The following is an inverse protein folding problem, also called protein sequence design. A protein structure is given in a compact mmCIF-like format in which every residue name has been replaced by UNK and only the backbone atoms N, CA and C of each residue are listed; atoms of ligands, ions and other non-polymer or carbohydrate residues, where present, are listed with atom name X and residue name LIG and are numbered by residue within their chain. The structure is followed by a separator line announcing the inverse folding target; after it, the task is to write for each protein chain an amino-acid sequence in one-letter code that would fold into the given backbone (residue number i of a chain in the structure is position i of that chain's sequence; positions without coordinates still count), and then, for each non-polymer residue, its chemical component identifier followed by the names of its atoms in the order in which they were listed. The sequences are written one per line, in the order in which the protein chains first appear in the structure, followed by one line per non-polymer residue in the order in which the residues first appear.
data_IF_453878344795
#
_entry.id   IF_453878344795
#
_cell.length_a   1.000
_cell.length_b   1.000
_cell.length_c   1.000
_cell.angle_alpha   90.00
_cell.angle_beta   90.00
_cell.angle_gamma   90.00
#
_symmetry.space_group_name_H-M   'P 1'
#
loop_
_entity.id
_entity.type
_entity.pdbx_description
1 polymer ?
#
# COMPACT_ATOMS: atom_id res chain seq x y z
N UNK A 1 4.98 45.49 33.21
CA UNK A 1 3.99 44.54 33.02
C UNK A 1 5.26 43.92 32.13
N UNK A 2 5.44 42.66 32.53
CA UNK A 2 6.63 41.38 32.27
C UNK A 2 5.85 40.95 31.18
N UNK A 3 6.74 41.10 29.71
CA UNK A 3 6.22 40.15 28.80
C UNK A 3 7.19 38.72 28.87
N UNK A 4 6.49 37.73 28.63
CA UNK A 4 6.74 36.40 28.45
C UNK A 4 7.04 36.47 27.14
N UNK A 5 8.04 35.97 26.71
CA UNK A 5 7.84 35.58 25.34
C UNK A 5 8.66 33.65 25.45
N UNK A 6 7.41 33.20 25.51
CA UNK A 6 7.80 31.80 25.45
C UNK A 6 7.89 31.58 23.99
N UNK A 7 9.13 30.81 23.43
CA UNK A 7 9.82 30.47 22.41
C UNK A 7 9.28 28.32 21.87
N UNK A 8 8.05 28.06 21.19
CA UNK A 8 7.63 26.91 20.75
C UNK A 8 8.40 26.24 19.84
N UNK A 9 10.15 25.52 20.27
CA UNK A 9 10.66 24.77 19.74
C UNK A 9 9.99 23.67 18.71
N UNK A 10 9.34 23.62 17.35
CA UNK A 10 9.21 22.80 16.69
C UNK A 10 10.15 21.70 16.05
N UNK A 11 10.79 20.58 16.96
CA UNK A 11 11.71 19.56 16.57
C UNK A 11 10.58 18.87 15.52
N UNK A 12 11.80 18.70 14.18
CA UNK A 12 11.30 18.34 12.76
C UNK A 12 11.52 16.54 13.64
N UNK A 13 10.80 15.77 13.96
CA UNK A 13 10.11 13.98 13.69
C UNK A 13 10.29 13.52 13.07
N UNK A 14 11.27 12.72 12.79
CA UNK A 14 11.41 12.31 11.61
C UNK A 14 9.89 11.22 11.19
N UNK A 15 8.98 11.55 10.30
CA UNK A 15 7.72 10.24 10.14
C UNK A 15 8.11 9.21 9.94
N UNK A 16 8.11 8.57 11.01
CA UNK A 16 8.28 6.70 10.53
C UNK A 16 7.22 6.16 9.92
N UNK A 17 7.90 5.15 9.28
CA UNK A 17 6.45 3.72 8.36
C UNK A 17 5.21 4.07 8.66
N UNK A 18 4.87 4.71 8.07
CA UNK A 18 3.04 4.68 7.84
C UNK A 18 1.99 4.12 7.21
N UNK A 19 0.66 3.42 8.58
CA UNK A 19 -0.20 2.33 6.90
C UNK A 19 -0.89 4.15 6.24
N UNK A 20 -0.20 3.69 5.01
CA UNK A 20 -1.47 4.18 4.16
C UNK A 20 -2.54 3.31 3.67
N UNK A 21 -3.06 2.39 3.74
CA UNK A 21 -3.97 1.56 3.50
C UNK A 21 -3.98 0.44 4.31
N UNK A 22 -5.04 0.10 4.78
CA UNK A 22 -5.18 -1.25 5.64
C UNK A 22 -7.05 -1.58 5.66
N UNK A 23 -7.25 -2.92 5.25
CA UNK A 23 -8.21 -3.49 5.69
C UNK A 23 -8.36 -4.76 6.23
N UNK A 24 -7.18 -4.79 6.98
CA UNK A 24 -6.56 -6.26 7.47
C UNK A 24 -7.63 -6.08 8.73
N UNK A 25 -8.30 -7.44 9.04
CA UNK A 25 -8.66 -7.23 10.81
C UNK A 25 -7.75 -7.06 11.65
N UNK A 26 -7.80 -7.28 13.25
CA UNK A 26 -7.70 -7.01 14.17
C UNK A 26 -7.44 -8.49 15.31
N UNK A 27 -6.15 -8.66 15.81
CA UNK A 27 -6.14 -9.96 16.91
C UNK A 27 -6.21 -11.07 15.67
N UNK A 28 -6.78 -12.59 16.10
CA UNK A 28 -6.62 -13.59 15.70
C UNK A 28 -7.58 -13.95 14.19
N UNK A 29 -7.77 -12.61 13.74
CA UNK A 29 -8.30 -13.01 12.30
C UNK A 29 -7.87 -11.85 11.76
N UNK A 30 -7.20 -11.57 11.10
CA UNK A 30 -6.42 -10.81 9.99
C UNK A 30 -6.94 -10.84 8.75
N UNK A 31 -7.49 -11.74 8.46
CA UNK A 31 -8.21 -12.02 6.87
C UNK A 31 -9.46 -13.45 7.16
N UNK A 32 -10.48 -12.95 6.88
CA UNK A 32 -11.20 -14.30 6.05
C UNK A 32 -10.58 -14.99 5.90
N UNK A 33 -11.18 -16.54 6.37
CA UNK A 33 -11.24 -17.97 5.89
C UNK A 33 -11.46 -18.49 4.79
N UNK A 34 -11.75 -18.61 3.90
CA UNK A 34 -12.44 -19.60 2.88
C UNK A 34 -13.26 -19.25 1.76
N UNK A 35 -13.17 -17.68 2.03
CA UNK A 35 -13.94 -17.02 0.88
C UNK A 35 -12.34 -16.13 0.62
N UNK A 36 -12.25 -16.18 -1.05
CA UNK A 36 -11.60 -14.92 -1.73
C UNK A 36 -11.73 -15.17 -3.10
N UNK A 37 -10.51 -14.40 -3.70
CA UNK A 37 -10.20 -14.26 -5.32
C UNK A 37 -9.46 -15.34 -5.70
N UNK A 38 -9.52 -16.33 -6.94
CA UNK A 38 -8.80 -17.39 -6.77
C UNK A 38 -7.20 -16.87 -8.26
N UNK A 39 -6.20 -16.57 -7.97
CA UNK A 39 -4.83 -15.99 -8.95
C UNK A 39 -4.69 -17.53 -9.59
N UNK A 40 -4.34 -17.70 -11.15
CA UNK A 40 -4.05 -18.77 -11.41
C UNK A 40 -3.35 -18.67 -12.94
N UNK A 41 -2.47 -19.22 -12.84
CA UNK A 41 -1.99 -19.60 -14.37
C UNK A 41 -2.69 -20.67 -15.15
N UNK A 42 -3.11 -20.28 -16.63
CA UNK A 42 -3.89 -21.09 -17.18
C UNK A 42 -3.00 -20.88 -18.81
N UNK A 43 -3.01 -21.84 -19.69
CA UNK A 43 -2.78 -21.96 -21.02
C UNK A 43 -3.79 -21.07 -21.77
N UNK A 44 -3.68 -19.56 -22.21
CA UNK A 44 -4.21 -18.84 -22.72
C UNK A 44 -5.60 -18.38 -21.94
N UNK A 45 -5.75 -18.34 -20.75
CA UNK A 45 -6.12 -17.64 -20.09
C UNK A 45 -6.27 -17.35 -18.59
N UNK A 46 -5.27 -16.34 -18.14
CA UNK A 46 -4.55 -15.77 -16.73
C UNK A 46 -5.24 -15.32 -15.96
N UNK A 47 -5.95 -16.05 -14.59
CA UNK A 47 -6.88 -14.91 -13.81
C UNK A 47 -5.60 -14.44 -12.63
N UNK A 48 -6.12 -13.40 -13.17
CA UNK A 48 -5.56 -11.53 -12.41
C UNK A 48 -6.30 -11.12 -11.75
N UNK A 49 -6.52 -10.67 -10.60
CA UNK A 49 -7.72 -9.81 -9.75
C UNK A 49 -6.90 -8.33 -9.17
N UNK A 50 -7.71 -7.62 -9.22
CA UNK A 50 -7.08 -6.18 -9.13
C UNK A 50 -8.38 -5.76 -7.75
N UNK A 51 -7.73 -5.06 -6.67
CA UNK A 51 -8.49 -4.33 -5.87
C UNK A 51 -7.81 -2.88 -5.84
N UNK A 52 -8.78 -1.78 -5.71
CA UNK A 52 -8.98 -0.47 -5.41
C UNK A 52 -8.70 -0.36 -3.67
N UNK A 53 -7.15 0.53 -3.88
CA UNK A 53 -7.14 1.12 -2.41
C UNK A 53 -6.72 2.65 -2.59
N UNK A 54 -7.34 3.48 -1.50
CA UNK A 54 -7.02 5.07 -1.78
C UNK A 54 -5.75 5.10 -0.47
N UNK A 55 -4.71 5.58 -0.96
CA UNK A 55 -3.65 6.17 0.20
C UNK A 55 -4.24 7.14 1.10
N UNK A 56 -4.62 7.03 2.30
CA UNK A 56 -4.93 7.80 3.65
C UNK A 56 -3.53 9.12 3.63
N UNK A 57 -4.25 10.26 4.06
CA UNK A 57 -3.75 11.54 4.57
C UNK A 57 -3.58 12.37 3.28
N UNK A 58 -2.14 13.28 3.31
CA UNK A 58 -2.39 14.19 2.20
C UNK A 58 -0.65 14.20 2.33
N UNK A 59 -0.19 14.71 0.93
CA UNK A 59 0.59 14.80 0.28
C UNK A 59 1.32 13.32 -0.49
N UNK A 60 3.03 13.30 -0.36
CA UNK A 60 3.55 12.19 -0.84
C UNK A 60 4.17 11.08 -0.16
N UNK A 61 4.08 9.83 -0.25
CA UNK A 61 4.58 8.64 0.79
C UNK A 61 6.04 7.72 -0.47
N UNK A 62 6.92 7.80 0.23
CA UNK A 62 7.44 6.35 -0.45
C UNK A 62 7.06 5.06 0.21
N UNK A 63 6.57 3.98 -0.92
CA UNK A 63 6.15 3.24 -0.29
C UNK A 63 7.41 2.04 -0.01
N UNK A 64 7.02 1.29 0.91
CA UNK A 64 8.31 0.95 1.75
C UNK A 64 7.75 -0.98 1.72
N UNK A 65 6.56 -0.83 2.25
CA UNK A 65 6.17 -2.32 2.47
C UNK A 65 4.40 -2.56 1.92
N UNK A 66 3.80 -3.65 1.79
CA UNK A 66 2.89 -3.99 1.80
C UNK A 66 2.70 -5.53 2.24
N UNK A 67 1.29 -5.70 2.87
CA UNK A 67 1.50 -7.35 3.39
C UNK A 67 -0.15 -8.00 2.99
N UNK A 68 -0.03 -9.10 2.41
CA UNK A 68 -1.41 -9.59 1.78
C UNK A 68 -1.75 -10.70 2.38
N UNK A 69 -3.38 -10.85 2.92
CA UNK A 69 -3.80 -12.21 3.11
C UNK A 69 -3.99 -13.36 2.01
N UNK A 70 -2.82 -13.78 1.56
CA UNK A 70 -2.88 -15.13 0.70
C UNK A 70 -2.84 -16.16 1.01
N UNK A 71 -3.62 -17.19 0.54
CA UNK A 71 -3.04 -18.52 0.92
C UNK A 71 -3.26 -19.62 -0.16
N UNK A 72 -2.41 -21.11 -0.13
CA UNK A 72 -2.42 -21.81 -1.21
C UNK A 72 -4.02 -22.86 -1.39
N UNK A 73 -4.34 -21.97 -2.45
CA UNK A 73 -6.17 -22.81 -2.56
C UNK A 73 -6.07 -24.08 -2.81
N UNK A 74 -6.54 -24.84 -1.68
CA UNK A 74 -6.43 -26.57 -1.95
C UNK A 74 -8.24 -26.76 -2.10
N UNK A 75 -8.52 -26.90 -3.17
CA UNK A 75 -9.80 -27.50 -3.50
C UNK A 75 -9.72 -28.74 -3.47
N UNK A 76 -9.27 -29.31 -2.46
CA UNK A 76 -8.97 -31.03 -1.72
C UNK A 76 -8.34 -32.22 -2.70
N UNK A 77 -7.72 -31.63 -3.31
CA UNK A 77 -6.72 -32.15 -4.23
C UNK A 77 -5.10 -31.83 -4.49
N UNK A 78 -4.67 -32.81 -3.55
CA UNK A 78 -3.10 -32.20 -3.04
C UNK A 78 -2.03 -32.04 -3.71
N UNK A 79 -2.85 -31.59 -5.37
CA UNK A 79 -1.28 -31.72 -5.93
C UNK A 79 -0.76 -30.66 -7.11
N UNK A 80 -1.54 -29.19 -7.24
CA UNK A 80 -1.25 -27.99 -7.58
C UNK A 80 -1.68 -27.13 -6.98
N UNK A 81 -0.21 -26.51 -6.45
CA UNK A 81 0.11 -25.28 -5.17
C UNK A 81 1.03 -24.71 -6.22
N UNK A 82 0.49 -23.28 -6.64
CA UNK A 82 1.26 -22.34 -6.42
C UNK A 82 1.69 -21.76 -5.42
N UNK A 83 2.84 -21.88 -5.69
CA UNK A 83 3.61 -21.42 -4.01
C UNK A 83 4.16 -20.19 -4.66
N UNK A 84 3.88 -19.49 -5.69
CA UNK A 84 4.12 -18.10 -6.23
C UNK A 84 3.26 -17.53 -7.02
N UNK A 85 3.06 -16.00 -6.71
CA UNK A 85 2.17 -15.10 -7.48
C UNK A 85 2.89 -13.87 -7.65
N UNK A 86 2.47 -12.95 -8.67
CA UNK A 86 3.47 -11.54 -8.85
C UNK A 86 2.05 -10.57 -7.85
N UNK A 87 2.75 -9.86 -7.25
CA UNK A 87 1.80 -8.31 -6.54
C UNK A 87 2.72 -7.56 -7.24
N UNK A 88 1.66 -6.20 -7.45
CA UNK A 88 1.79 -5.45 -8.47
C UNK A 88 0.76 -3.90 -7.81
N UNK A 89 1.81 -3.35 -7.92
CA UNK A 89 0.94 -1.56 -7.74
C UNK A 89 1.06 -1.16 -9.01
N UNK A 90 -0.61 -0.50 -9.13
CA UNK A 90 -0.89 -0.01 -10.26
C UNK A 90 -1.64 1.80 -9.69
N UNK A 91 -1.32 3.14 -11.08
CA UNK A 91 -2.20 3.72 -10.89
C UNK A 91 -3.75 3.44 -11.26
N UNK A 92 -4.43 4.36 -10.77
CA UNK A 92 -5.95 4.23 -10.81
C UNK A 92 -6.81 5.55 -11.36
N UNK A 93 -8.05 4.84 -11.13
CA UNK A 93 -9.22 5.63 -11.51
C UNK A 93 -10.46 4.32 -11.53
N UNK A 94 -11.33 4.02 -12.33
CA UNK A 94 -12.44 2.83 -12.46
C UNK A 94 -11.79 1.61 -12.39
N UNK A 95 -10.14 1.14 -13.08
CA UNK A 95 -9.26 0.37 -13.45
C UNK A 95 -8.46 0.79 -13.77
N UNK A 96 -7.36 -0.30 -12.87
CA UNK A 96 -5.95 0.05 -13.29
C UNK A 96 -4.94 0.39 -14.35
N UNK A 97 -4.44 1.07 -14.47
CA UNK A 97 -3.63 1.93 -15.17
C UNK A 97 -2.12 1.56 -15.62
N UNK A 98 -1.01 2.43 -15.01
CA UNK A 98 -0.16 1.79 -15.00
C UNK A 98 0.88 1.19 -13.90
N UNK A 99 1.16 -0.07 -14.32
CA UNK A 99 2.37 -0.57 -13.57
C UNK A 99 3.45 0.18 -13.09
N UNK A 100 3.12 0.26 -11.35
CA UNK A 100 4.15 1.23 -10.48
C UNK A 100 5.42 0.43 -10.20
N UNK A 101 5.39 -0.48 -10.20
CA UNK A 101 6.00 -2.10 -9.65
C UNK A 101 5.57 -2.97 -9.37
N UNK A 102 6.66 -4.35 -9.15
CA UNK A 102 6.23 -5.58 -9.32
C UNK A 102 7.08 -6.63 -8.87
N UNK A 103 6.21 -7.42 -7.81
CA UNK A 103 7.17 -8.34 -7.14
C UNK A 103 6.67 -10.13 -6.92
N UNK A 104 7.82 -10.84 -7.25
CA UNK A 104 7.30 -12.43 -6.75
C UNK A 104 6.95 -12.39 -5.33
N UNK A 105 6.06 -13.32 -4.88
CA UNK A 105 6.12 -13.50 -3.74
C UNK A 105 5.57 -15.05 -3.78
N UNK A 106 5.37 -15.52 -2.59
CA UNK A 106 4.81 -16.86 -2.19
C UNK A 106 3.77 -16.79 -1.11
N UNK A 107 3.09 -17.57 -1.56
CA UNK A 107 2.00 -18.14 -0.50
C UNK A 107 2.70 -19.12 0.68
N UNK A 108 1.96 -18.66 1.98
CA UNK A 108 3.27 -19.41 3.01
C UNK A 108 2.21 -19.99 4.11
N UNK A 109 0.81 -20.54 3.67
CA UNK A 109 0.20 -21.21 4.28
C UNK A 109 -1.26 -21.97 3.45
N UNK A 110 -1.64 -23.07 3.98
CA UNK A 110 -3.00 -23.43 2.98
C UNK A 110 -3.78 -23.19 3.19
N UNK A 111 -4.71 -23.41 2.31
CA UNK A 111 -6.43 -22.84 2.53
C UNK A 111 -6.90 -23.24 3.70
N UNK A 112 -7.99 -22.10 4.39
CA UNK A 112 -8.55 -22.25 5.55
C UNK A 112 -7.77 -22.71 6.51
N UNK A 113 -6.08 -21.87 6.97
CA UNK A 113 -5.53 -21.44 7.89
C UNK A 113 -5.57 -19.98 7.56
N UNK A 114 -4.87 -19.20 8.90
CA UNK A 114 -5.40 -18.08 9.09
C UNK A 114 -3.59 -17.98 10.19
N UNK A 115 -2.71 -17.22 10.49
CA UNK A 115 -3.26 -15.55 9.87
C UNK A 115 -2.11 -14.79 9.14
N UNK A 116 -0.82 -15.94 8.55
CA UNK A 116 0.17 -15.35 7.87
C UNK A 116 0.22 -14.58 7.26
N UNK A 117 0.74 -13.22 6.69
CA UNK A 117 0.57 -12.52 5.39
C UNK A 117 1.86 -12.99 4.90
N UNK A 118 1.70 -13.16 3.12
CA UNK A 118 2.95 -12.06 2.11
C UNK A 118 3.20 -11.41 1.89
N UNK A 119 4.39 -11.02 2.63
CA UNK A 119 4.81 -9.46 3.03
C UNK A 119 6.11 -8.97 1.92
N UNK A 120 6.36 -8.11 1.13
CA UNK A 120 7.19 -7.34 0.18
C UNK A 120 7.64 -6.45 1.35
N UNK A 121 8.99 -6.14 1.68
CA UNK A 121 9.66 -5.16 2.67
C UNK A 121 10.67 -4.39 1.65
N UNK A 122 11.09 -3.53 2.33
CA UNK A 122 12.06 -2.66 1.42
C UNK A 122 12.25 -2.36 -0.40
N UNK A 123 10.92 -1.72 -0.02
CA UNK A 123 10.27 -0.97 -1.60
C UNK A 123 11.20 -0.17 -1.65
N UNK A 124 11.65 0.43 -2.61
CA UNK A 124 12.14 1.66 -3.04
C UNK A 124 12.00 2.46 -4.40
N UNK A 125 12.09 3.76 -4.45
CA UNK A 125 11.86 4.08 -6.18
C UNK A 125 10.20 4.26 -6.26
N UNK A 126 9.31 4.16 -5.36
CA UNK A 126 7.59 4.34 -5.83
C UNK A 126 7.03 5.11 -5.09
N UNK A 127 6.51 5.76 -5.53
CA UNK A 127 6.13 7.33 -4.35
C UNK A 127 4.36 7.04 -4.75
N UNK A 128 3.51 7.52 -3.71
CA UNK A 128 2.13 7.19 -3.85
C UNK A 128 1.89 8.77 -3.63
N UNK A 129 0.65 8.93 -4.02
CA UNK A 129 -0.13 10.41 -3.63
C UNK A 129 -0.83 10.48 -2.63
N UNK A 130 -1.06 10.68 -0.71
CA UNK A 130 -2.24 10.72 -0.60
C UNK A 130 -3.79 11.21 -0.73
N UNK A 131 -4.72 10.78 -0.81
CA UNK A 131 -5.84 10.69 -1.56
C UNK A 131 -6.12 10.28 -2.64
N UNK A 132 -5.23 9.30 -3.45
CA UNK A 132 -5.15 9.43 -4.61
C UNK A 132 -5.11 7.44 -4.65
N UNK A 133 -6.58 7.19 -5.34
CA UNK A 133 -6.65 5.47 -5.48
C UNK A 133 -5.93 4.84 -6.48
N UNK A 134 -5.43 3.76 -5.93
CA UNK A 134 -4.83 2.71 -6.67
C UNK A 134 -4.97 1.26 -6.63
N UNK A 135 -4.24 0.31 -7.48
CA UNK A 135 -4.89 -0.46 -7.43
C UNK A 135 -3.24 -1.97 -7.00
N UNK A 136 -3.89 -2.83 -5.90
CA UNK A 136 -2.88 -3.62 -5.57
C UNK A 136 -3.27 -4.43 -7.05
N UNK A 137 -2.88 -5.47 -7.45
CA UNK A 137 -2.96 -6.57 -8.66
C UNK A 137 -1.97 -7.79 -8.53
N UNK A 138 -2.82 -9.11 -8.29
CA UNK A 138 -2.18 -10.14 -8.02
C UNK A 138 -2.35 -10.98 -9.01
N UNK A 139 -1.70 -11.72 -9.41
CA UNK A 139 -1.42 -12.44 -11.12
C UNK A 139 -0.37 -13.45 -10.96
N UNK A 140 -0.53 -14.91 -11.70
CA UNK A 140 0.14 -15.87 -11.38
C UNK A 140 1.89 -15.63 -12.62
N UNK A 141 2.70 -16.28 -11.36
CA UNK A 141 3.94 -15.99 -11.57
C UNK A 141 4.64 -16.81 -12.92
N UNK A 142 3.92 -17.71 -12.79
CA UNK A 142 3.70 -18.85 -14.14
C UNK A 142 2.75 -18.59 -14.83
N UNK A 143 2.75 -18.17 -15.53
CA UNK A 143 1.25 -18.30 -16.75
C UNK A 143 0.90 -19.08 -17.51
N UNK A 144 1.60 -20.50 -16.98
CA UNK A 144 1.35 -22.36 -17.68
C UNK A 144 1.06 -23.02 -16.80
N UNK A 145 0.95 -22.66 -15.47
CA UNK A 145 0.78 -23.41 -13.94
C UNK A 145 -0.73 -22.97 -13.76
N UNK A 146 -1.19 -24.34 -14.14
CA UNK A 146 -2.18 -24.38 -13.65
C UNK A 146 -2.56 -24.63 -11.96
N UNK A 147 -1.91 -24.58 -11.41
CA UNK A 147 -1.52 -24.62 -9.97
C UNK A 147 -2.35 -23.23 -9.45
N UNK A 148 -2.92 -22.78 -8.32
CA UNK A 148 -3.78 -21.59 -7.83
C UNK A 148 -3.90 -21.51 -6.04
N UNK A 149 -3.59 -19.62 -5.74
CA UNK A 149 -3.68 -19.47 -4.65
C UNK A 149 -4.91 -18.37 -4.44
N UNK A 150 -5.56 -18.60 -3.64
CA UNK A 150 -6.86 -17.31 -2.92
C UNK A 150 -5.89 -16.34 -2.23
N UNK A 151 -6.29 -15.10 -2.62
CA UNK A 151 -6.42 -13.97 -1.90
C UNK A 151 -7.44 -13.70 -1.32
N UNK A 152 -7.86 -13.92 0.03
CA UNK A 152 -8.25 -14.10 1.18
C UNK A 152 -9.53 -12.87 1.01
N UNK A 153 -10.44 -12.85 1.58
CA UNK A 153 -11.30 -11.96 1.93
C UNK A 153 -11.13 -11.21 3.50
N UNK A 154 -11.29 -10.13 3.25
CA UNK A 154 -11.01 -8.97 4.54
C UNK A 154 -11.69 -9.11 5.18
N UNK A 155 -12.18 -8.96 6.89
CA UNK A 155 -13.08 -8.97 7.27
C UNK A 155 -12.88 -8.07 8.36
N UNK A 156 -12.90 -6.95 7.99
CA UNK A 156 -13.49 -5.38 8.24
C UNK A 156 -14.86 -5.03 7.56
N UNK A 157 -15.30 -5.96 6.40
CA UNK A 157 -16.45 -5.81 5.80
C UNK A 157 -16.54 -4.05 4.76
N UNK A 158 -14.95 -4.14 4.64
CA UNK A 158 -14.49 -3.08 3.42
C UNK A 158 -15.02 -4.06 2.33
N UNK A 159 -15.30 -2.96 1.02
CA UNK A 159 -16.10 -3.41 0.26
C UNK A 159 -15.37 -2.53 -1.34
N UNK A 160 -15.02 -3.85 -2.40
CA UNK A 160 -14.76 -3.04 -3.78
C UNK A 160 -15.22 -3.22 -5.00
N UNK A 161 -14.95 -2.91 -5.93
CA UNK A 161 -15.66 -3.21 -7.62
C UNK A 161 -14.58 -4.49 -7.61
N UNK A 162 -15.21 -5.50 -8.10
CA UNK A 162 -14.61 -6.76 -8.80
C UNK A 162 -14.27 -5.84 -9.96
N UNK A 163 -12.53 -6.53 -9.94
CA UNK A 163 -11.64 -6.04 -11.09
C UNK A 163 -10.74 -6.73 -11.36
N UNK A 164 -11.41 -7.71 -12.54
CA UNK A 164 -9.97 -9.24 -13.02
C UNK A 164 -9.36 -8.80 -14.73
N UNK A 165 -9.20 -9.80 -14.75
CA UNK A 165 -8.22 -9.83 -16.27
C UNK A 165 -7.42 -11.17 -16.14
N UNK A 166 -7.75 -11.79 -17.73
CA UNK A 166 -7.50 -13.01 -18.33
C UNK A 166 -6.67 -12.84 -19.01
N UNK A 167 -5.86 -11.50 -19.17
CA UNK A 167 -4.53 -11.70 -19.77
C UNK A 167 -3.24 -10.79 -19.38
N UNK A 168 -3.33 -10.73 -18.20
CA UNK A 168 -2.28 -10.89 -17.32
C UNK A 168 -1.86 -9.13 -17.21
N UNK A 169 -3.32 -8.45 -16.98
CA UNK A 169 -3.45 -7.09 -16.99
C UNK A 169 -3.15 -6.00 -17.96
N UNK A 170 -3.46 -6.21 -19.37
CA UNK A 170 -3.45 -6.16 -20.69
C UNK A 170 -4.78 -5.39 -20.95
N UNK A 171 -6.09 -6.01 -20.28
CA UNK A 171 -7.11 -5.24 -20.18
C UNK A 171 -8.30 -5.73 -19.08
N UNK A 172 -8.89 -5.36 -18.55
CA UNK A 172 -9.70 -5.42 -17.06
C UNK A 172 -10.89 -5.13 -17.48
N UNK A 173 -11.98 -6.12 -16.65
CA UNK A 173 -13.99 -6.40 -16.85
C UNK A 173 -13.47 -5.97 -15.65
N UNK A 174 -14.13 -5.06 -15.21
CA UNK A 174 -15.30 -4.36 -14.01
C UNK A 174 -16.30 -5.07 -14.03
N UNK A 175 -16.47 -5.63 -12.74
CA UNK A 175 -17.89 -6.07 -11.96
C UNK A 175 -18.33 -5.69 -11.17
N UNK A 176 -19.39 -6.27 -10.23
CA UNK A 176 -20.01 -5.73 -9.25
C UNK A 176 -19.52 -5.71 -7.92
N UNK A 177 -19.59 -4.73 -7.24
CA UNK A 177 -19.15 -4.60 -5.91
C UNK A 177 -19.01 -6.12 -5.03
N UNK A 178 -17.95 -6.37 -4.51
CA UNK A 178 -17.79 -7.50 -3.54
C UNK A 178 -17.01 -7.50 -2.31
N UNK A 179 -16.77 -8.06 -1.72
CA UNK A 179 -15.97 -7.62 -0.21
C UNK A 179 -14.81 -7.43 -0.93
N UNK A 180 -13.93 -6.51 -0.37
CA UNK A 180 -12.22 -6.10 -0.68
C UNK A 180 -11.18 -7.85 -0.35
N UNK A 181 -10.33 -7.53 -1.27
CA UNK A 181 -9.32 -8.69 -0.66
C UNK A 181 -8.81 -8.03 0.38
N UNK A 182 -8.25 -8.77 1.88
CA UNK A 182 -7.10 -8.58 2.83
C UNK A 182 -5.87 -7.61 2.11
N UNK A 183 -5.38 -6.75 2.95
CA UNK A 183 -4.17 -6.28 2.72
C UNK A 183 -3.66 -4.46 3.24
N UNK A 184 -2.35 -4.60 3.63
CA UNK A 184 -2.15 -3.34 3.79
C UNK A 184 -1.37 -2.59 2.94
N UNK A 185 -1.13 -1.53 2.90
CA UNK A 185 0.47 -0.63 2.29
C UNK A 185 0.78 -0.06 3.16
N UNK A 186 1.82 0.10 3.24
CA UNK A 186 3.16 1.08 4.24
C UNK A 186 3.97 2.00 3.48
N UNK A 187 4.42 2.69 4.23
CA UNK A 187 5.65 4.01 3.41
C UNK A 187 5.44 5.05 4.33
N UNK A 188 6.26 5.81 4.01
CA UNK A 188 7.62 6.95 4.74
C UNK A 188 6.74 8.28 3.94
N UNK A 189 6.37 9.56 4.46
CA UNK A 189 6.10 10.99 4.24
C UNK A 189 7.50 11.12 3.32
N UNK A 190 7.84 11.63 2.06
CA UNK A 190 8.49 12.28 1.29
C UNK A 190 8.90 13.47 2.18
N UNK A 191 10.04 13.35 2.60
CA UNK A 191 10.41 14.58 3.31
C UNK A 191 10.19 15.68 2.38
N UNK A 192 9.27 16.99 2.73
CA UNK A 192 9.84 17.88 1.83
C UNK A 192 10.75 18.65 2.57
N UNK A 193 11.83 19.34 1.74
CA UNK A 193 12.96 19.81 2.35
C UNK A 193 12.33 21.32 2.64
N UNK A 194 12.25 21.33 4.12
CA UNK A 194 11.19 22.77 4.85
C UNK A 194 12.45 24.07 3.88
N UNK A 195 11.03 25.42 3.52
CA UNK A 195 11.52 26.16 2.79
C UNK A 195 12.19 27.00 3.81
N UNK A 196 12.73 27.30 3.79
CA UNK A 196 14.06 28.05 4.48
C UNK A 196 13.55 29.13 5.70
N UNK A 197 12.91 28.44 6.60
CA UNK A 197 12.38 29.40 7.66
C UNK A 197 13.55 29.56 8.56
N UNK A 198 14.51 28.71 8.48
CA UNK A 198 15.96 29.25 9.60
C UNK A 198 16.79 30.26 9.00
N UNK A 199 17.11 30.56 7.52
CA UNK A 199 17.77 31.29 7.28
C UNK A 199 16.59 33.02 7.58
N UNK A 200 14.80 32.49 7.64
CA UNK A 200 14.22 34.12 7.90
C UNK A 200 14.47 34.34 8.78
N UNK A 201 14.43 33.14 10.19
CA UNK A 201 14.59 33.71 11.94
C UNK A 201 16.11 33.84 11.76
N UNK A 202 16.56 33.00 11.38
CA UNK A 202 18.64 34.22 11.28
C UNK A 202 18.57 35.68 11.16
N UNK A 203 18.03 36.35 9.65
CA UNK A 203 18.27 37.27 9.32
C UNK A 203 17.10 38.06 9.80
N UNK A 204 15.57 37.70 10.41
CA UNK A 204 14.71 38.02 11.15
C UNK A 204 15.82 38.68 12.75
N UNK A 205 16.53 37.55 13.56
CA UNK A 205 16.90 38.18 14.40
C UNK A 205 18.02 38.91 14.23
N UNK A 206 18.63 38.64 12.93
CA UNK A 206 19.87 39.65 12.57
C UNK A 206 19.77 41.08 12.29
N UNK A 207 18.16 41.28 11.94
CA UNK A 207 17.75 42.63 11.69
C UNK A 207 16.98 43.34 13.00
N UNK A 208 16.64 42.46 14.15
CA UNK A 208 16.25 42.97 15.34
C UNK A 208 17.02 43.37 16.14
N UNK A 209 18.44 42.87 15.89
CA UNK A 209 19.78 42.98 16.86
C UNK A 209 20.05 44.42 16.22
N UNK A 210 20.57 44.44 15.03
CA UNK A 210 20.73 45.76 14.12
C UNK A 210 19.47 46.73 14.47
N UNK A 211 18.78 46.57 14.59
CA UNK A 211 17.72 47.80 15.24
C UNK A 211 17.35 48.37 16.58
N UNK A 212 17.88 47.52 16.85
CA UNK A 212 18.52 47.86 18.59
C UNK A 212 19.74 48.23 18.73
N UNK A 213 20.37 48.22 18.53
CA UNK A 213 21.89 48.44 18.68
C UNK A 213 21.75 50.47 17.88
N UNK A 214 20.92 50.90 17.02
CA UNK A 214 20.91 51.85 16.35
C UNK A 214 20.26 52.77 17.46
N UNK A 215 19.62 52.39 18.21
CA UNK A 215 17.96 53.51 19.15
C UNK A 215 19.43 53.28 20.83
N UNK A 216 20.33 53.04 20.54
CA UNK A 216 21.07 53.23 22.17
C UNK A 216 22.32 53.79 21.89
N UNK A 217 22.49 54.38 20.82
CA UNK A 217 23.02 55.33 20.11
C UNK A 217 22.71 56.80 20.35
#
# INVERSE_FOLDING_TARGET
MKLLLSVFLAAAIPSSAGILFSDLGTGGSVYGTGAGSVIQGQPGSNVTNARAFTVAGAGAFNLTQFDLGVVEDHNGVSSFFLNTFTASIWTGGTQPGAKLGSWSLSANEPNGSCCVLASQTGITGITLTGGTQYFMVLGPDAPNDGSKIEWEDNTTGAITNEVGSVNGGASWIVGSSITNAAFDVQGDPVSTPEPGSLPLLGSGMAGLLAALRRKAL
#
